data_IF_861900345130
#
_entry.id   IF_861900345130
#
_cell.length_a   1.000
_cell.length_b   1.000
_cell.length_c   1.000
_cell.angle_alpha   90.00
_cell.angle_beta   90.00
_cell.angle_gamma   90.00
#
_symmetry.space_group_name_H-M   'P 1'
#
loop_
_entity.id
_entity.type
_entity.pdbx_description
1 polymer ?
#
# COMPACT_ATOMS: atom_id res chain seq x y z
N UNK A 1 16.64 -4.70 -1.86
CA UNK A 1 16.88 -3.50 -2.39
C UNK A 1 18.76 -3.82 -2.87
N UNK A 2 19.04 -4.77 -1.29
CA UNK A 2 20.49 -5.34 -2.00
C UNK A 2 20.30 -5.87 -3.51
N UNK A 3 19.83 -7.13 -3.97
CA UNK A 3 19.70 -7.73 -5.05
C UNK A 3 19.60 -6.94 -5.91
N UNK A 4 18.75 -5.87 -6.62
CA UNK A 4 18.55 -5.18 -7.44
C UNK A 4 19.88 -4.49 -7.97
N UNK A 5 20.57 -3.74 -7.08
CA UNK A 5 22.01 -2.86 -7.06
C UNK A 5 22.96 -3.89 -6.99
N UNK A 6 23.30 -5.42 -7.04
CA UNK A 6 24.36 -6.04 -7.11
C UNK A 6 24.04 -6.46 -8.76
N UNK A 7 22.78 -7.03 -9.42
CA UNK A 7 22.91 -7.36 -10.55
C UNK A 7 22.73 -6.35 -11.65
N UNK A 8 22.73 -4.71 -10.88
CA UNK A 8 22.62 -3.76 -11.85
C UNK A 8 24.55 -3.53 -11.99
N UNK A 9 24.97 -3.52 -10.73
CA UNK A 9 26.62 -3.60 -10.95
C UNK A 9 27.48 -4.61 -11.55
N UNK A 10 27.32 -5.32 -11.51
CA UNK A 10 26.90 -6.96 -12.86
C UNK A 10 26.94 -5.91 -14.18
N UNK A 11 25.83 -5.87 -13.88
CA UNK A 11 25.32 -5.27 -15.77
C UNK A 11 26.66 -4.12 -15.74
N UNK A 12 26.59 -3.29 -15.07
CA UNK A 12 27.44 -2.18 -14.99
C UNK A 12 28.83 -2.19 -15.54
N UNK A 13 29.48 -3.58 -14.54
CA UNK A 13 30.87 -4.21 -14.66
C UNK A 13 31.28 -4.36 -16.39
N UNK A 14 29.86 -4.80 -16.89
CA UNK A 14 30.02 -5.91 -18.14
C UNK A 14 30.13 -4.82 -19.15
N UNK A 15 29.13 -3.84 -18.74
CA UNK A 15 28.93 -2.81 -19.89
C UNK A 15 30.77 -1.59 -19.78
N UNK A 16 31.36 -1.14 -18.38
CA UNK A 16 32.09 -0.62 -18.89
C UNK A 16 33.93 -1.98 -19.23
N UNK A 17 33.65 -3.00 -18.62
CA UNK A 17 34.95 -3.75 -19.16
C UNK A 17 34.94 -4.08 -20.53
N UNK A 18 33.77 -4.12 -21.06
CA UNK A 18 33.79 -4.67 -22.48
C UNK A 18 34.15 -3.37 -23.53
N UNK A 19 33.86 -2.00 -23.12
CA UNK A 19 33.79 -1.10 -23.93
C UNK A 19 34.78 -0.01 -23.88
N UNK A 20 35.87 -0.83 -22.72
CA UNK A 20 36.59 0.34 -22.34
C UNK A 20 37.53 0.85 -23.37
N UNK A 21 37.51 2.72 -22.63
CA UNK A 21 38.12 3.20 -24.03
C UNK A 21 36.90 3.67 -25.26
N UNK A 22 35.72 3.25 -25.19
CA UNK A 22 34.79 3.83 -26.08
C UNK A 22 33.61 4.60 -25.40
N UNK A 23 34.38 5.58 -25.01
CA UNK A 23 32.48 6.38 -24.15
C UNK A 23 31.56 6.72 -25.09
N UNK A 24 31.51 7.01 -26.38
CA UNK A 24 30.24 7.11 -26.97
C UNK A 24 29.43 5.46 -27.01
N UNK A 25 29.84 4.71 -27.05
CA UNK A 25 29.53 3.00 -27.08
C UNK A 25 28.88 2.87 -25.29
N UNK A 26 29.93 3.06 -24.42
CA UNK A 26 29.46 2.89 -23.38
C UNK A 26 28.08 4.17 -23.09
N UNK A 27 28.29 5.33 -23.13
CA UNK A 27 26.78 6.46 -23.03
C UNK A 27 26.05 5.69 -24.04
N UNK A 28 25.88 5.31 -25.18
CA UNK A 28 24.51 4.29 -25.99
C UNK A 28 23.89 3.19 -24.92
N UNK A 29 25.22 2.31 -24.56
CA UNK A 29 24.38 1.37 -23.49
C UNK A 29 23.96 1.82 -21.96
N UNK A 30 24.25 3.19 -21.50
CA UNK A 30 23.46 3.63 -20.15
C UNK A 30 22.24 4.26 -20.94
N UNK A 31 22.11 4.68 -21.96
CA UNK A 31 20.91 5.87 -22.25
C UNK A 31 20.30 3.72 -22.40
N UNK A 32 20.16 2.70 -23.19
CA UNK A 32 19.09 1.81 -22.92
C UNK A 32 18.60 1.18 -21.90
N UNK A 33 19.72 1.06 -21.08
CA UNK A 33 19.56 0.86 -19.60
C UNK A 33 18.94 1.89 -19.09
N UNK A 34 18.67 2.67 -18.90
CA UNK A 34 18.10 4.36 -18.84
C UNK A 34 16.43 3.80 -18.64
N UNK A 35 16.83 3.90 -20.00
CA UNK A 35 14.74 3.14 -20.59
C UNK A 35 14.44 1.98 -20.45
N UNK A 36 14.85 0.44 -20.15
CA UNK A 36 14.56 -0.66 -19.77
C UNK A 36 14.61 0.13 -18.39
N UNK A 37 14.98 0.61 -17.61
CA UNK A 37 14.41 0.78 -16.12
C UNK A 37 13.34 1.54 -15.83
N UNK A 38 13.21 2.72 -16.97
CA UNK A 38 12.14 3.79 -16.85
C UNK A 38 10.87 3.19 -17.11
N UNK A 39 11.32 1.78 -18.04
CA UNK A 39 9.82 0.92 -18.51
C UNK A 39 9.44 0.30 -17.32
N UNK A 40 10.59 -0.64 -16.50
CA UNK A 40 9.89 -1.19 -15.48
C UNK A 40 9.66 -0.50 -14.12
N UNK A 41 10.03 1.13 -14.02
CA UNK A 41 9.76 1.96 -12.95
C UNK A 41 7.85 1.75 -13.22
N UNK A 42 7.79 2.26 -14.13
CA UNK A 42 6.51 2.55 -15.03
C UNK A 42 5.29 1.03 -14.48
N UNK A 43 6.22 -0.26 -14.93
CA UNK A 43 5.47 -1.28 -14.41
C UNK A 43 5.29 -2.06 -13.09
N UNK A 44 5.77 -0.95 -12.71
CA UNK A 44 6.11 -1.09 -10.88
C UNK A 44 5.55 0.11 -10.14
N UNK A 45 4.85 0.72 -11.29
CA UNK A 45 3.57 1.82 -10.67
C UNK A 45 4.24 3.22 -10.56
N UNK A 46 5.23 3.22 -10.72
CA UNK A 46 5.80 4.71 -10.63
C UNK A 46 4.91 5.49 -11.75
N UNK A 47 4.58 6.53 -11.89
CA UNK A 47 3.96 7.68 -12.51
C UNK A 47 4.28 8.08 -13.76
N UNK A 48 3.50 7.95 -15.09
CA UNK A 48 4.07 7.47 -16.36
C UNK A 48 4.90 9.15 -16.68
N UNK A 49 4.57 10.62 -16.60
CA UNK A 49 4.20 11.72 -16.72
C UNK A 49 5.55 11.93 -15.87
N UNK A 50 5.54 11.76 -14.53
CA UNK A 50 7.18 12.12 -13.83
C UNK A 50 8.17 11.58 -14.46
N UNK A 51 7.80 10.28 -14.83
CA UNK A 51 8.67 9.33 -15.55
C UNK A 51 9.34 10.13 -16.94
N UNK A 52 8.58 10.04 -17.67
CA UNK A 52 8.65 10.91 -19.15
C UNK A 52 9.69 12.33 -18.64
N UNK A 53 9.42 12.51 -17.82
CA UNK A 53 9.69 14.56 -17.13
C UNK A 53 11.30 14.15 -17.03
N UNK A 54 11.62 12.80 -16.46
CA UNK A 54 12.82 12.54 -15.72
C UNK A 54 13.87 12.01 -16.94
N UNK A 55 13.04 11.14 -17.71
CA UNK A 55 13.49 11.16 -19.00
C UNK A 55 14.49 11.86 -20.27
N UNK A 56 13.22 12.99 -20.28
CA UNK A 56 13.81 13.98 -20.88
C UNK A 56 15.44 14.87 -19.89
N UNK A 57 15.60 14.87 -19.03
CA UNK A 57 16.46 15.30 -18.20
C UNK A 57 17.71 14.80 -18.00
N UNK A 58 17.46 13.30 -18.46
CA UNK A 58 18.72 12.55 -18.36
C UNK A 58 19.58 11.97 -19.94
N UNK A 59 18.04 12.46 -20.83
CA UNK A 59 19.34 12.68 -22.02
C UNK A 59 20.10 13.89 -22.12
N UNK A 60 19.26 14.97 -21.69
CA UNK A 60 20.42 16.29 -21.65
C UNK A 60 21.11 15.92 -20.88
N UNK A 61 21.54 15.15 -19.73
CA UNK A 61 22.59 15.08 -18.95
C UNK A 61 23.53 14.12 -19.43
N UNK A 62 23.06 12.89 -20.03
CA UNK A 62 24.48 12.28 -20.64
C UNK A 62 24.77 13.10 -21.40
N UNK A 63 24.23 13.45 -22.81
CA UNK A 63 25.16 14.05 -23.53
C UNK A 63 26.56 14.98 -23.16
N UNK A 64 26.08 15.60 -21.88
CA UNK A 64 27.23 16.37 -21.18
C UNK A 64 28.24 15.62 -20.83
N UNK A 65 28.28 14.87 -20.34
CA UNK A 65 28.98 13.79 -19.44
C UNK A 65 29.78 13.68 -20.33
N UNK A 66 31.63 13.78 -19.51
CA UNK A 66 32.50 13.21 -20.55
C UNK A 66 33.61 12.46 -19.98
N UNK A 67 33.06 11.77 -18.67
CA UNK A 67 34.47 10.74 -18.32
C UNK A 67 33.07 9.63 -17.22
N UNK A 68 34.06 8.47 -17.68
CA UNK A 68 33.56 7.12 -17.13
C UNK A 68 32.91 7.74 -16.18
N UNK A 69 33.81 7.70 -15.16
CA UNK A 69 33.68 8.18 -13.56
C UNK A 69 32.26 9.05 -13.52
N UNK A 70 32.02 9.76 -13.95
CA UNK A 70 30.73 10.63 -14.10
C UNK A 70 29.46 9.72 -15.01
N UNK A 71 29.97 8.98 -15.92
CA UNK A 71 28.62 8.17 -16.60
C UNK A 71 28.65 6.85 -15.28
N UNK A 72 29.04 6.53 -14.54
CA UNK A 72 28.83 5.46 -13.57
C UNK A 72 27.57 5.94 -11.92
N UNK A 73 28.45 7.54 -12.17
CA UNK A 73 27.51 8.39 -10.91
C UNK A 73 26.28 8.38 -11.54
N UNK A 74 26.27 8.77 -12.80
CA UNK A 74 24.90 9.15 -12.96
C UNK A 74 23.82 8.13 -13.70
N UNK A 75 24.06 7.06 -13.87
CA UNK A 75 23.47 5.84 -14.06
C UNK A 75 23.54 5.30 -12.52
N UNK A 76 23.80 5.36 -11.39
CA UNK A 76 23.68 4.98 -10.13
C UNK A 76 22.18 5.90 -9.75
N UNK A 77 22.61 7.31 -9.67
CA UNK A 77 21.78 8.72 -9.58
C UNK A 77 20.01 8.07 -10.70
N UNK A 78 20.19 7.27 -11.63
CA UNK A 78 18.91 6.77 -12.57
C UNK A 78 18.30 5.94 -11.87
N UNK A 79 19.05 4.73 -11.35
CA UNK A 79 18.95 3.89 -10.68
C UNK A 79 17.92 4.38 -9.74
N UNK A 80 18.45 5.14 -8.70
CA UNK A 80 18.28 5.17 -7.01
C UNK A 80 16.79 5.68 -7.58
N UNK A 81 16.43 7.12 -8.44
CA UNK A 81 15.53 8.06 -8.59
C UNK A 81 14.10 7.19 -9.45
N UNK A 82 14.81 5.92 -10.32
CA UNK A 82 13.28 5.49 -10.44
C UNK A 82 13.05 4.25 -9.62
N UNK A 83 13.76 4.02 -8.64
CA UNK A 83 13.78 3.01 -7.76
C UNK A 83 12.89 3.56 -6.27
N UNK A 84 13.11 4.79 -6.24
CA UNK A 84 12.24 5.67 -5.36
C UNK A 84 10.65 6.10 -5.89
N UNK A 85 10.99 6.31 -7.17
CA UNK A 85 9.52 6.44 -7.67
C UNK A 85 8.34 6.02 -7.62
N UNK A 86 8.85 4.06 -8.05
CA UNK A 86 8.25 3.43 -7.73
C UNK A 86 7.63 2.96 -6.00
N UNK A 87 8.47 3.16 -5.11
CA UNK A 87 7.98 3.36 -3.23
C UNK A 87 6.91 4.24 -3.62
N UNK A 88 7.48 5.73 -4.14
CA UNK A 88 6.54 6.96 -3.60
C UNK A 88 4.95 6.54 -3.85
N UNK A 89 4.98 5.80 -5.31
CA UNK A 89 3.55 6.20 -5.89
C UNK A 89 3.06 5.18 -5.17
N UNK A 90 3.71 3.63 -5.17
CA UNK A 90 3.51 2.60 -4.48
C UNK A 90 2.90 2.66 -2.98
N UNK A 91 3.57 3.66 -2.39
CA UNK A 91 2.65 3.73 -0.57
C UNK A 91 2.02 4.91 -1.00
N UNK A 92 1.54 5.79 -1.79
CA UNK A 92 0.12 6.93 -2.18
C UNK A 92 -1.13 5.86 -2.69
N UNK A 93 -0.46 5.01 -3.46
CA UNK A 93 -2.08 4.08 -4.10
C UNK A 93 -1.87 2.88 -2.45
N UNK A 94 -1.08 2.74 -2.11
CA UNK A 94 -1.47 1.56 -0.80
C UNK A 94 -2.35 2.71 0.53
N UNK A 95 -1.99 4.07 0.51
CA UNK A 95 -2.84 4.44 1.25
C UNK A 95 -4.76 5.07 0.72
N UNK A 96 -4.70 5.05 -0.40
CA UNK A 96 -5.77 5.46 -0.96
C UNK A 96 -6.43 4.13 -0.86
N UNK A 97 -5.87 2.81 -1.01
CA UNK A 97 -6.90 2.04 -0.76
C UNK A 97 -6.88 1.32 0.39
N UNK A 98 -6.11 1.57 1.71
CA UNK A 98 -6.76 1.88 3.09
C UNK A 98 -7.83 2.26 3.04
N UNK A 99 -7.89 3.83 2.81
CA UNK A 99 -8.99 4.97 2.98
C UNK A 99 -9.95 4.36 1.89
N UNK A 100 -10.45 4.31 1.04
CA UNK A 100 -11.11 3.34 0.64
C UNK A 100 -12.14 2.48 1.30
N UNK A 101 -10.78 1.30 1.29
CA UNK A 101 -11.48 0.24 2.42
C UNK A 101 -11.86 0.45 3.49
N UNK A 102 -11.37 1.50 4.62
CA UNK A 102 -11.84 1.65 5.61
C UNK A 102 -13.43 2.44 5.25
N UNK A 103 -13.51 3.44 4.05
CA UNK A 103 -14.43 4.09 4.05
C UNK A 103 -15.73 2.97 3.30
N UNK A 104 -15.72 1.72 2.59
CA UNK A 104 -16.36 1.23 2.22
C UNK A 104 -17.19 0.35 3.35
N UNK A 105 -16.03 -0.40 4.56
CA UNK A 105 -16.14 -1.09 5.65
C UNK A 105 -17.47 0.29 6.59
N UNK A 106 -16.92 1.84 6.85
CA UNK A 106 -17.61 2.31 7.66
C UNK A 106 -19.46 2.56 6.84
N UNK A 107 -19.37 2.62 5.89
CA UNK A 107 -20.67 2.86 5.13
C UNK A 107 -21.42 0.96 4.92
N UNK A 108 -20.68 0.27 4.86
CA UNK A 108 -21.54 -0.77 5.21
C UNK A 108 -21.41 -2.25 6.11
N UNK A 109 -21.09 -1.66 7.18
CA UNK A 109 -21.30 -2.44 8.34
C UNK A 109 -22.09 -3.33 8.79
N UNK A 110 -23.34 -2.56 8.86
CA UNK A 110 -24.41 -3.20 9.01
C UNK A 110 -24.86 -4.24 8.17
N UNK A 111 -24.16 -4.27 7.32
CA UNK A 111 -24.75 -5.52 6.02
C UNK A 111 -23.49 -7.01 6.03
N UNK A 112 -24.04 -7.96 6.09
CA UNK A 112 -23.15 -8.87 5.75
C UNK A 112 -22.44 -8.95 4.82
N UNK A 113 -21.28 -8.44 4.98
CA UNK A 113 -19.63 -8.45 4.18
C UNK A 113 -18.88 -9.42 4.50
N UNK A 114 -18.65 -9.56 3.53
CA UNK A 114 -17.39 -10.96 2.96
C UNK A 114 -15.60 -9.94 1.90
N UNK A 115 -15.23 -10.44 2.79
CA UNK A 115 -13.66 -9.59 2.07
C UNK A 115 -13.72 -9.36 0.18
N UNK A 116 -14.21 -10.55 -0.24
CA UNK A 116 -14.53 -10.41 -1.98
C UNK A 116 -15.76 -9.36 -2.19
N UNK A 117 -16.62 -8.85 -1.29
CA UNK A 117 -17.25 -7.87 -1.72
C UNK A 117 -16.61 -6.54 -1.36
N UNK A 118 -15.28 -6.33 -0.18
CA UNK A 118 -15.00 -5.27 -0.03
C UNK A 118 -13.74 -5.18 -1.12
N UNK A 119 -13.04 -6.45 -1.72
CA UNK A 119 -11.99 -6.73 -2.86
C UNK A 119 -13.13 -6.24 -4.07
N UNK A 120 -13.86 -6.18 -4.53
CA UNK A 120 -14.53 -5.86 -5.40
C UNK A 120 -14.69 -4.18 -5.63
N UNK A 121 -15.25 -3.96 -4.39
CA UNK A 121 -15.23 -2.27 -4.39
C UNK A 121 -14.05 -1.52 -4.30
N UNK A 122 -12.58 -2.06 -3.98
CA UNK A 122 -11.56 -1.62 -4.32
C UNK A 122 -10.90 -1.86 -5.31
N UNK A 123 -11.25 -2.74 -6.42
CA UNK A 123 -10.70 -3.72 -7.86
C UNK A 123 -9.46 -3.98 -7.40
N UNK A 124 -9.39 -4.93 -6.51
CA UNK A 124 -8.41 -5.57 -5.95
C UNK A 124 -8.86 -7.16 -5.87
N UNK A 125 -7.84 -8.01 -5.96
CA UNK A 125 -7.74 -9.63 -6.05
C UNK A 125 -8.05 -9.81 -4.09
N UNK A 126 -9.23 -10.79 -3.29
CA UNK A 126 -8.90 -10.91 -2.11
C UNK A 126 -7.77 -10.80 -1.28
N UNK A 127 -6.84 -11.77 -2.21
CA UNK A 127 -5.43 -12.22 -1.80
C UNK A 127 -4.53 -10.67 -1.22
N UNK A 128 -4.41 -10.03 -2.40
CA UNK A 128 -3.80 -8.66 -2.48
C UNK A 128 -4.81 -7.70 -1.32
N UNK A 129 -5.43 -7.35 -1.08
CA UNK A 129 -6.09 -6.50 -0.47
C UNK A 129 -6.37 -6.78 1.49
N UNK A 130 -6.26 -8.39 1.42
CA UNK A 130 -6.02 -9.02 2.84
C UNK A 130 -4.79 -8.49 2.99
N UNK A 131 -3.59 -8.66 2.35
CA UNK A 131 -1.86 -9.03 2.65
C UNK A 131 -1.91 -7.24 2.66
N UNK A 132 -2.37 -6.42 2.25
CA UNK A 132 -2.28 -5.30 2.10
C UNK A 132 -2.58 -4.38 3.18
N UNK A 133 -3.66 -4.75 3.76
CA UNK A 133 -4.49 -4.22 4.80
C UNK A 133 -3.92 -4.51 5.88
N UNK A 134 -3.35 -5.69 6.10
CA UNK A 134 -2.70 -6.34 7.64
C UNK A 134 -1.87 -5.75 7.55
N UNK A 135 -0.63 -5.57 6.53
CA UNK A 135 0.73 -5.25 6.50
C UNK A 135 0.32 -3.79 6.68
N UNK A 136 -0.18 -2.50 6.52
CA UNK A 136 -0.42 -1.05 6.39
C UNK A 136 -0.98 -0.98 8.16
N UNK A 137 -2.00 -1.85 8.14
CA UNK A 137 -3.10 -1.25 9.76
C UNK A 137 -3.13 -2.26 10.96
N UNK A 138 -1.96 -3.29 10.60
CA UNK A 138 -1.72 -4.35 11.38
C UNK A 138 -2.02 -5.04 12.06
N UNK A 139 -3.25 -4.96 11.75
CA UNK A 139 -4.93 -6.12 11.83
C UNK A 139 -5.40 -6.28 10.76
N UNK A 140 -6.22 -7.57 10.40
CA UNK A 140 -6.52 -8.32 9.55
C UNK A 140 -8.30 -7.31 9.45
N UNK A 141 -9.08 -7.33 7.97
CA UNK A 141 -10.12 -6.61 7.64
C UNK A 141 -11.02 -6.94 8.26
N UNK A 142 -11.52 -8.41 9.07
CA UNK A 142 -12.43 -8.86 9.94
C UNK A 142 -12.26 -8.36 10.77
N UNK A 143 -11.32 -8.10 11.54
CA UNK A 143 -11.35 -7.72 12.86
C UNK A 143 -10.95 -6.31 12.83
N UNK A 144 -10.78 -5.36 11.48
CA UNK A 144 -11.13 -4.34 11.73
C UNK A 144 -12.78 -3.73 11.95
N UNK A 145 -13.74 -4.76 10.84
CA UNK A 145 -15.26 -4.26 10.82
C UNK A 145 -15.39 -4.82 11.95
N UNK A 146 -15.14 -5.42 12.91
CA UNK A 146 -15.40 -6.26 14.14
C UNK A 146 -15.19 -4.69 15.01
N UNK A 147 -14.31 -4.09 14.96
CA UNK A 147 -14.07 -3.03 15.58
C UNK A 147 -14.79 -2.00 15.47
N UNK A 148 -14.88 -1.56 14.18
CA UNK A 148 -16.36 -1.03 13.32
C UNK A 148 -17.70 -0.70 14.12
N UNK A 149 -18.12 -2.27 14.50
CA UNK A 149 -19.25 -2.77 15.03
C UNK A 149 -19.38 -2.43 16.16
N UNK A 150 -18.06 -3.01 17.12
CA UNK A 150 -18.17 -2.42 18.66
C UNK A 150 -18.35 -0.84 18.91
N UNK A 151 -17.71 0.22 17.64
CA UNK A 151 -17.56 1.19 18.10
C UNK A 151 -19.02 1.86 18.12
N UNK A 152 -19.87 1.67 17.28
CA UNK A 152 -21.14 1.50 17.04
C UNK A 152 -21.77 1.15 18.05
N UNK A 153 -21.63 -0.08 18.62
CA UNK A 153 -22.70 -0.90 19.68
C UNK A 153 -22.61 0.41 20.79
N UNK A 154 -21.42 0.81 21.45
CA UNK A 154 -21.05 1.54 22.14
C UNK A 154 -22.12 2.69 22.41
N UNK A 155 -21.87 3.41 20.93
CA UNK A 155 -22.60 4.86 20.81
C UNK A 155 -23.96 4.16 21.44
N UNK A 156 -24.56 3.14 21.10
CA UNK A 156 -26.11 2.61 21.46
C UNK A 156 -26.33 2.27 22.65
N UNK A 157 -25.24 1.46 23.43
CA UNK A 157 -25.36 1.60 24.48
C UNK A 157 -25.31 2.55 25.64
N UNK A 158 -24.73 3.36 25.23
CA UNK A 158 -24.72 5.00 25.63
C UNK A 158 -25.63 5.50 25.69
N UNK A 159 -26.29 6.05 24.77
CA UNK A 159 -27.70 7.01 23.98
C UNK A 159 -28.65 6.45 24.05
N UNK A 160 -28.53 4.98 24.18
CA UNK A 160 -30.36 4.14 24.34
C UNK A 160 -30.49 3.11 25.45
N UNK A 161 -32.02 2.49 25.14
CA UNK A 161 -32.71 1.71 26.17
C UNK A 161 -32.55 0.51 25.46
N UNK A 162 -32.23 0.14 24.39
CA UNK A 162 -32.32 -0.82 23.61
C UNK A 162 -31.13 -2.24 24.03
N UNK A 163 -32.68 -2.83 24.11
CA UNK A 163 -31.70 -4.25 24.39
C UNK A 163 -30.76 -4.75 23.84
N UNK A 164 -29.58 -5.75 24.46
CA UNK A 164 -28.44 -6.15 24.08
C UNK A 164 -28.81 -6.71 22.26
N UNK A 165 -29.65 -7.96 22.66
CA UNK A 165 -30.31 -8.81 21.01
C UNK A 165 -30.32 -7.24 19.68
N UNK A 166 -31.29 -6.58 20.19
CA UNK A 166 -31.23 -5.15 19.17
C UNK A 166 -30.16 -4.45 18.66
N UNK A 167 -29.37 -4.21 19.21
CA UNK A 167 -28.03 -3.55 19.25
C UNK A 167 -27.39 -4.59 18.56
N UNK A 168 -26.98 -6.04 18.86
CA UNK A 168 -26.27 -6.94 17.87
C UNK A 168 -26.97 -6.74 16.47
N UNK A 169 -28.33 -6.77 16.44
CA UNK A 169 -29.26 -6.81 14.54
C UNK A 169 -28.72 -5.67 14.32
N UNK A 170 -28.82 -4.39 14.72
CA UNK A 170 -28.48 -3.11 14.52
C UNK A 170 -27.17 -3.03 13.78
N UNK A 171 -26.23 -3.44 14.32
CA UNK A 171 -24.41 -3.08 14.06
C UNK A 171 -24.36 -4.15 12.99
N UNK A 172 -25.51 -5.22 12.98
CA UNK A 172 -25.24 -6.24 11.74
C UNK A 172 -24.40 -7.43 12.07
N UNK A 173 -24.54 -7.84 12.92
CA UNK A 173 -24.58 -9.08 13.69
C UNK A 173 -25.49 -10.21 13.56
N UNK A 174 -25.42 -11.07 13.54
CA UNK A 174 -25.93 -12.12 13.22
C UNK A 174 -26.91 -13.10 14.70
N UNK A 175 -25.83 -12.72 15.18
CA UNK A 175 -25.93 -13.77 16.51
C UNK A 175 -25.20 -13.15 17.85
N UNK A 176 -26.14 -13.09 18.75
CA UNK A 176 -25.80 -11.65 20.16
C UNK A 176 -25.01 -12.60 20.88
N UNK A 177 -24.95 -14.03 20.62
CA UNK A 177 -23.70 -14.75 21.79
C UNK A 177 -22.13 -14.31 20.80
N UNK A 178 -22.54 -14.23 19.74
CA UNK A 178 -20.87 -14.06 19.09
C UNK A 178 -20.79 -12.30 19.43
N UNK A 179 -21.77 -11.42 18.94
CA UNK A 179 -21.69 -10.27 19.76
C UNK A 179 -20.98 -9.96 20.74
N UNK A 180 -21.32 -10.58 21.69
CA UNK A 180 -21.02 -10.65 23.34
C UNK A 180 -19.73 -11.00 23.81
N UNK A 181 -19.18 -11.78 22.69
CA UNK A 181 -17.76 -12.26 23.12
C UNK A 181 -16.66 -11.78 22.24
N UNK A 182 -17.16 -10.95 20.99
CA UNK A 182 -16.51 -10.06 20.57
C UNK A 182 -16.46 -8.38 20.85
N UNK A 183 -17.47 -8.19 21.25
CA UNK A 183 -17.67 -6.96 22.42
C UNK A 183 -16.47 -7.11 23.81
N UNK A 184 -16.70 -8.23 24.66
CA UNK A 184 -16.05 -8.74 25.98
C UNK A 184 -14.38 -9.13 25.62
N UNK A 185 -13.75 -9.17 24.15
CA UNK A 185 -12.80 -9.23 23.57
C UNK A 185 -11.78 -8.05 23.67
N UNK A 186 -13.12 -7.04 22.84
CA UNK A 186 -12.12 -6.03 22.67
C UNK A 186 -12.13 -4.83 24.08
N UNK A 187 -13.36 -4.45 24.74
CA UNK A 187 -13.66 -3.51 25.59
C UNK A 187 -13.28 -4.47 26.69
N UNK A 188 -12.83 -5.58 27.32
CA UNK A 188 -12.28 -6.28 28.03
C UNK A 188 -13.42 -6.67 29.58
N UNK A 189 -14.69 -6.10 28.74
CA UNK A 189 -16.74 -6.15 29.84
C UNK A 189 -17.52 -7.15 29.30
N UNK A 190 -18.80 -7.25 29.43
CA UNK A 190 -19.87 -7.58 28.47
C UNK A 190 -20.46 -6.04 28.41
N UNK A 191 -21.14 -6.22 27.44
CA UNK A 191 -22.11 -4.99 26.76
C UNK A 191 -22.84 -4.45 27.89
N UNK A 192 -23.15 -5.73 28.75
CA UNK A 192 -24.21 -5.36 29.75
C UNK A 192 -23.52 -4.37 31.04
N UNK A 193 -22.27 -4.76 31.58
CA UNK A 193 -21.37 -4.43 32.23
C UNK A 193 -21.38 -2.77 31.58
N UNK A 194 -20.26 -2.91 30.68
CA UNK A 194 -20.54 -1.31 30.05
C UNK A 194 -21.25 -0.40 30.02
N UNK A 195 -22.46 -0.49 29.77
CA UNK A 195 -23.73 0.57 29.76
C UNK A 195 -23.80 0.48 31.29
N UNK A 196 -24.13 -0.10 32.01
CA UNK A 196 -24.06 -0.39 33.32
C UNK A 196 -23.26 0.84 33.94
N UNK A 197 -21.81 0.40 33.99
CA UNK A 197 -20.19 1.56 33.85
C UNK A 197 -20.74 2.89 33.46
N UNK A 198 -21.15 3.29 32.02
CA UNK A 198 -21.70 4.66 31.34
C UNK A 198 -22.79 5.51 31.84
N UNK A 199 -24.00 4.69 32.55
CA UNK A 199 -24.92 5.10 32.85
C UNK A 199 -24.72 5.18 34.46
N UNK A 200 -23.56 4.99 34.89
CA UNK A 200 -23.71 5.73 36.32
C UNK A 200 -22.93 7.26 35.93
#
# INVERSE_FOLDING_TARGET
>A
KEGAKEVLNEILGKILFKNAGQTELIRARLLELAVVLSRAAVEGTADLEMILGLNFEYIQELGKIKSIEELSIWVVKVLDRFTESVYENRNIKNVDIIRKTREFIRTNYKKKIKLVDISKAVYLSPYYLSHIFKRETGITLMEYLAKVRIEEAKYLLENTSWYTTRISFEIGCTDQSYFSKVFKKIEGMSPSDYRKRMKR
#
